data_IF_182724936823
#
_entry.id   IF_182724936823
#
_cell.length_a   1.000
_cell.length_b   1.000
_cell.length_c   1.000
_cell.angle_alpha   90.00
_cell.angle_beta   90.00
_cell.angle_gamma   90.00
#
_symmetry.space_group_name_H-M   'P 1'
#
loop_
_entity.id
_entity.type
_entity.pdbx_description
1 polymer ?
#
# COMPACT_ATOMS: atom_id res chain seq x y z
N UNK A 1 8.83 13.48 9.52
CA UNK A 1 8.82 13.60 8.14
C UNK A 1 7.15 13.27 7.45
N UNK A 2 6.70 13.97 6.19
CA UNK A 2 5.88 13.66 5.66
C UNK A 2 5.47 13.47 4.29
N UNK A 3 4.73 12.11 3.82
CA UNK A 3 5.13 11.80 2.33
C UNK A 3 3.65 11.01 1.79
N UNK A 4 3.06 11.42 1.05
CA UNK A 4 2.13 10.68 0.58
C UNK A 4 2.13 10.30 -1.22
N UNK A 5 1.85 9.07 -1.71
CA UNK A 5 1.96 8.30 -2.79
C UNK A 5 0.38 8.91 -3.90
N UNK A 6 0.27 9.87 -3.44
CA UNK A 6 -1.35 10.16 -3.99
C UNK A 6 -0.84 10.31 -5.62
N UNK A 7 -0.15 11.23 -5.97
CA UNK A 7 0.38 11.12 -7.54
C UNK A 7 0.31 10.04 -8.20
N UNK A 8 1.07 8.92 -7.91
CA UNK A 8 1.11 7.72 -8.05
C UNK A 8 -0.24 6.85 -8.17
N UNK A 9 -0.78 7.23 -7.08
CA UNK A 9 -1.96 5.94 -7.30
C UNK A 9 -2.92 7.00 -8.17
N UNK A 10 -2.74 7.94 -8.38
CA UNK A 10 -4.02 8.59 -9.56
C UNK A 10 -3.07 7.87 -10.66
N UNK A 11 -2.38 7.90 -10.82
CA UNK A 11 -1.63 7.60 -12.26
C UNK A 11 -1.52 5.90 -12.57
N UNK A 12 -1.49 4.72 -11.60
CA UNK A 12 -2.10 4.01 -11.74
C UNK A 12 -3.53 3.50 -11.84
N UNK A 13 -4.25 4.10 -11.30
CA UNK A 13 -5.90 3.90 -11.20
C UNK A 13 -6.38 4.72 -12.67
N UNK A 14 -5.83 5.72 -13.29
CA UNK A 14 -5.75 5.85 -15.16
C UNK A 14 -4.76 4.77 -15.59
N UNK A 15 -3.73 4.26 -15.51
CA UNK A 15 -3.82 3.56 -16.15
C UNK A 15 -4.33 2.31 -16.40
N UNK A 16 -4.99 1.74 -14.78
CA UNK A 16 -6.16 0.46 -14.91
C UNK A 16 -7.31 0.64 -15.49
N UNK A 17 -7.47 2.07 -15.96
CA UNK A 17 -8.91 2.31 -16.26
C UNK A 17 -8.25 2.07 -17.73
N UNK A 18 -7.85 2.77 -18.40
CA UNK A 18 -7.31 2.61 -19.73
C UNK A 18 -6.97 1.89 -20.38
N UNK A 19 -6.44 0.85 -19.64
CA UNK A 19 -6.32 -0.91 -20.00
C UNK A 19 -7.93 -1.51 -20.31
N UNK A 20 -8.65 -1.32 -18.90
CA UNK A 20 -9.82 -1.71 -19.07
C UNK A 20 -10.31 -1.59 -20.12
N UNK A 21 -10.81 0.09 -20.75
CA UNK A 21 -11.34 0.78 -21.37
C UNK A 21 -10.72 0.06 -22.73
N UNK A 22 -9.45 -0.06 -23.08
CA UNK A 22 -9.05 -0.60 -24.24
C UNK A 22 -9.63 -2.17 -24.48
N UNK A 23 -9.32 -2.92 -23.74
CA UNK A 23 -10.03 -4.38 -23.63
C UNK A 23 -11.62 -4.42 -23.87
N UNK A 24 -12.32 -3.45 -23.57
CA UNK A 24 -13.82 -3.08 -24.08
C UNK A 24 -14.04 -3.40 -25.54
N UNK A 25 -12.95 -1.87 -25.92
CA UNK A 25 -13.73 -1.47 -27.23
C UNK A 25 -13.01 -2.17 -28.05
N UNK A 26 -11.68 -3.48 -27.79
CA UNK A 26 -11.50 -4.37 -28.90
C UNK A 26 -12.34 -5.65 -28.44
N UNK A 27 -12.88 -5.68 -27.62
CA UNK A 27 -14.19 -6.91 -27.70
C UNK A 27 -15.50 -6.54 -28.32
N UNK A 28 -15.53 -5.18 -28.07
CA UNK A 28 -16.97 -4.54 -29.23
C UNK A 28 -16.48 -4.74 -30.89
N UNK A 29 -15.21 -3.88 -31.45
CA UNK A 29 -14.49 -4.30 -32.21
C UNK A 29 -14.85 -5.32 -32.62
N UNK A 30 -14.36 -6.80 -31.99
CA UNK A 30 -13.94 -8.11 -32.78
C UNK A 30 -15.83 -8.30 -32.48
N UNK A 31 -16.65 -8.15 -31.71
CA UNK A 31 -18.16 -8.28 -31.37
C UNK A 31 -18.93 -7.69 -32.95
N UNK A 32 -18.20 -6.85 -33.36
CA UNK A 32 -18.94 -6.39 -34.76
C UNK A 32 -18.67 -7.18 -36.05
N UNK A 33 -17.25 -7.58 -36.22
CA UNK A 33 -16.70 -8.56 -36.89
C UNK A 33 -17.59 -9.90 -36.79
N UNK A 34 -18.28 -10.15 -36.03
CA UNK A 34 -18.93 -11.57 -35.53
C UNK A 34 -17.58 -12.91 -35.30
N UNK A 35 -16.59 -12.12 -34.89
CA UNK A 35 -15.51 -13.08 -34.34
C UNK A 35 -15.59 -13.53 -32.81
N UNK A 36 -16.58 -14.24 -32.83
CA UNK A 36 -17.12 -14.86 -31.38
C UNK A 36 -15.43 -15.22 -30.42
N UNK A 37 -15.21 -16.33 -31.33
CA UNK A 37 -13.75 -16.65 -30.45
C UNK A 37 -12.85 -16.14 -29.99
N UNK A 38 -12.58 -15.29 -30.96
CA UNK A 38 -11.65 -13.81 -30.50
C UNK A 38 -12.25 -13.08 -29.11
N UNK A 39 -13.62 -12.61 -28.82
CA UNK A 39 -14.38 -11.96 -28.45
C UNK A 39 -13.92 -12.46 -26.56
N UNK A 40 -14.60 -13.85 -26.82
CA UNK A 40 -14.08 -14.66 -25.81
C UNK A 40 -13.11 -14.85 -25.28
N UNK A 41 -12.06 -14.98 -25.71
CA UNK A 41 -10.47 -14.67 -25.17
C UNK A 41 -10.31 -13.94 -25.23
N UNK A 42 -10.63 -12.11 -25.35
CA UNK A 42 -10.21 -11.02 -24.82
C UNK A 42 -11.50 -10.78 -23.65
N UNK A 43 -12.38 -11.40 -23.85
CA UNK A 43 -13.52 -11.10 -22.23
C UNK A 43 -12.44 -12.19 -21.02
N UNK A 44 -12.22 -13.40 -21.52
CA UNK A 44 -11.12 -13.75 -20.53
C UNK A 44 -9.84 -13.28 -20.10
N UNK A 45 -9.21 -13.28 -20.92
CA UNK A 45 -8.02 -12.07 -20.66
C UNK A 45 -8.47 -10.80 -19.82
N UNK A 46 -9.21 -9.84 -20.02
CA UNK A 46 -10.01 -8.60 -19.24
C UNK A 46 -10.26 -9.47 -17.75
N UNK A 47 -10.86 -10.54 -17.21
CA UNK A 47 -11.28 -11.11 -15.81
C UNK A 47 -9.44 -11.26 -15.22
N UNK A 48 -8.80 -11.94 -16.10
CA UNK A 48 -7.51 -12.19 -15.40
C UNK A 48 -6.94 -11.24 -15.25
N UNK A 49 -6.53 -10.07 -16.25
CA UNK A 49 -6.26 -9.15 -15.70
C UNK A 49 -6.72 -8.08 -14.90
N UNK A 50 -7.93 -8.28 -14.07
CA UNK A 50 -8.38 -7.45 -13.10
C UNK A 50 -8.19 -8.49 -11.93
N UNK A 51 -8.21 -9.78 -12.02
CA UNK A 51 -8.24 -10.56 -11.04
C UNK A 51 -6.60 -10.37 -10.60
N UNK A 52 -5.74 -10.23 -11.02
CA UNK A 52 -4.09 -9.59 -11.22
C UNK A 52 -4.14 -8.61 -10.82
N UNK A 53 -4.42 -7.87 -10.77
CA UNK A 53 -4.28 -6.41 -10.45
C UNK A 53 -5.04 -6.35 -8.71
N UNK A 54 -6.25 -6.79 -8.74
CA UNK A 54 -6.95 -7.43 -7.37
C UNK A 54 -6.22 -7.98 -6.23
N UNK A 55 -5.14 -9.19 -7.06
CA UNK A 55 -4.33 -10.02 -5.68
C UNK A 55 -2.99 -8.66 -5.56
N UNK A 56 -2.85 -8.28 -6.93
CA UNK A 56 -1.50 -7.06 -6.18
C UNK A 56 -1.55 -5.90 -5.23
N UNK A 57 -2.82 -5.84 -4.73
CA UNK A 57 -3.62 -4.54 -3.86
C UNK A 57 -2.52 -3.53 -3.55
N UNK A 58 -2.61 -2.70 -4.84
CA UNK A 58 -2.51 -1.42 -5.10
C UNK A 58 -2.62 -0.46 -3.78
N UNK A 59 -2.14 -0.30 -3.04
CA UNK A 59 -2.88 0.67 -1.76
C UNK A 59 -2.35 2.29 -1.75
N UNK A 60 -2.78 3.41 -1.91
CA UNK A 60 -2.67 4.39 -1.29
C UNK A 60 -2.14 4.04 -0.28
N UNK A 61 -0.80 5.14 -0.03
CA UNK A 61 -0.29 5.28 1.35
C UNK A 61 0.44 6.58 2.19
N UNK A 62 -0.26 7.80 3.08
CA UNK A 62 0.62 8.30 3.56
C UNK A 62 1.05 8.15 4.95
N UNK A 63 2.12 8.74 4.61
CA UNK A 63 3.52 8.27 6.37
C UNK A 63 3.00 9.64 6.51
N UNK A 64 3.15 10.28 7.80
CA UNK A 64 3.63 10.95 8.67
C UNK A 64 3.63 10.72 10.07
N UNK A 65 5.15 11.06 10.35
CA UNK A 65 6.27 11.31 11.31
C UNK A 65 6.06 12.70 12.53
N UNK A 66 4.84 13.52 11.99
CA UNK A 66 4.97 14.68 12.85
C UNK A 66 4.88 14.81 14.40
N UNK A 67 5.45 16.12 15.24
CA UNK A 67 4.60 15.95 16.45
C UNK A 67 4.88 14.62 17.66
N UNK A 68 6.03 13.99 17.44
CA UNK A 68 5.80 13.09 18.14
C UNK A 68 4.90 11.95 18.26
N UNK A 69 4.56 11.58 16.63
CA UNK A 69 3.35 10.79 16.83
C UNK A 69 3.39 10.43 15.15
N UNK A 70 3.21 8.97 14.78
CA UNK A 70 3.06 8.18 14.05
C UNK A 70 1.69 7.86 12.93
N UNK A 71 1.39 8.49 12.58
CA UNK A 71 0.28 8.57 11.23
C UNK A 71 0.90 7.84 9.72
N UNK A 72 0.13 6.49 9.90
CA UNK A 72 -0.41 5.74 8.66
C UNK A 72 -1.26 6.02 7.79
N UNK A 73 -1.83 6.53 6.82
CA UNK A 73 -2.86 6.24 6.53
C UNK A 73 -2.77 5.82 5.04
N UNK A 74 -3.89 4.69 5.12
CA UNK A 74 -3.45 3.38 3.52
C UNK A 74 -5.49 3.13 3.01
N UNK A 75 -5.55 3.46 1.65
CA UNK A 75 -6.95 2.83 1.18
C UNK A 75 -6.47 1.81 -0.31
N UNK A 76 -6.95 0.82 -0.52
CA UNK A 76 -7.09 0.05 -2.06
C UNK A 76 -7.23 1.45 -2.83
N UNK A 77 -6.41 1.50 -3.81
CA UNK A 77 -6.69 2.10 -5.53
C UNK A 77 -7.54 1.74 -6.17
N UNK A 78 -7.49 0.61 -6.45
CA UNK A 78 -8.54 0.27 -6.75
C UNK A 78 -9.30 -1.01 -6.37
N UNK A 79 -10.63 -0.76 -5.91
CA UNK A 79 -11.85 -1.38 -5.38
C UNK A 79 -13.03 -1.43 -6.39
N UNK A 80 -13.72 -3.14 -6.19
CA UNK A 80 -15.39 -2.72 -6.95
C UNK A 80 -16.18 -2.84 -6.23
N UNK A 81 -16.14 -2.47 -4.13
CA UNK A 81 -16.85 -1.16 -3.74
C UNK A 81 -16.21 -0.12 -3.24
N UNK A 82 -16.93 0.56 -2.13
CA UNK A 82 -16.37 1.18 -1.70
C UNK A 82 -14.87 1.44 -1.09
N UNK A 83 -14.37 2.61 -1.74
CA UNK A 83 -13.01 2.93 -0.81
C UNK A 83 -13.34 3.25 1.09
N UNK A 84 -12.29 1.79 1.13
CA UNK A 84 -12.41 1.85 2.74
C UNK A 84 -11.10 2.37 3.16
N UNK A 85 -11.30 3.83 4.29
CA UNK A 85 -10.25 4.39 4.49
C UNK A 85 -9.81 3.90 5.88
N UNK A 86 -8.90 3.34 6.04
CA UNK A 86 -7.69 3.01 7.23
C UNK A 86 -7.09 3.73 7.78
N UNK A 87 -6.52 4.17 9.01
CA UNK A 87 -5.98 4.76 9.92
C UNK A 87 -4.74 4.05 10.61
N UNK A 88 -3.60 3.95 10.88
CA UNK A 88 -3.11 3.78 12.09
C UNK A 88 -2.39 5.15 12.58
N UNK A 89 -2.67 4.95 13.75
CA UNK A 89 -2.10 6.49 15.12
C UNK A 89 -1.89 6.07 16.05
N UNK A 90 -0.01 6.39 16.30
CA UNK A 90 0.26 6.10 17.87
C UNK A 90 1.34 6.74 17.98
N UNK A 91 1.61 6.99 19.06
CA UNK A 91 2.78 7.43 20.10
C UNK A 91 4.35 7.42 19.31
N UNK A 92 5.15 7.94 19.19
CA UNK A 92 7.18 7.16 18.63
C UNK A 92 6.99 6.48 19.79
N UNK A 93 6.86 6.63 20.98
CA UNK A 93 7.81 5.77 22.31
C UNK A 93 6.85 4.58 22.38
N UNK A 94 5.79 4.46 22.10
CA UNK A 94 4.93 2.84 22.07
C UNK A 94 5.59 2.10 20.31
N UNK A 95 6.38 2.80 19.48
CA UNK A 95 6.84 1.71 18.65
C UNK A 95 8.04 0.76 19.03
N UNK A 96 7.05 -0.50 18.82
CA UNK A 96 8.27 -1.81 19.53
C UNK A 96 9.88 -2.07 18.34
N UNK A 97 9.10 -2.73 17.16
CA UNK A 97 9.37 -3.03 16.09
C UNK A 97 8.55 -2.67 14.58
N UNK A 98 9.25 -2.64 13.85
CA UNK A 98 8.61 -3.22 12.58
C UNK A 98 9.10 -4.16 11.35
N UNK A 99 8.18 -4.74 10.87
CA UNK A 99 8.64 -5.64 10.03
C UNK A 99 8.40 -5.04 8.47
N UNK A 100 9.37 -5.41 7.06
CA UNK A 100 9.32 -4.93 6.07
C UNK A 100 9.44 -6.25 5.24
N UNK A 101 8.16 -6.99 4.78
CA UNK A 101 8.35 -8.03 3.99
C UNK A 101 8.19 -7.67 2.49
N UNK A 102 9.57 -7.81 1.61
CA UNK A 102 9.70 -7.32 0.34
C UNK A 102 9.58 -8.83 -0.80
N UNK A 103 8.19 -8.76 -1.14
CA UNK A 103 8.79 -10.49 -2.13
C UNK A 103 7.76 -10.11 -3.60
N UNK A 104 8.69 -9.61 -4.45
CA UNK A 104 8.23 -8.86 -5.90
C UNK A 104 7.09 -9.81 -6.40
N UNK A 105 5.78 -9.12 -6.39
CA UNK A 105 5.90 -7.69 -6.78
C UNK A 105 5.14 -7.02 -5.22
N UNK A 106 4.84 -8.03 -4.04
CA UNK A 106 4.17 -7.27 -2.90
C UNK A 106 5.43 -6.74 -2.00
N UNK A 107 4.74 -5.59 -1.18
CA UNK A 107 5.49 -4.98 -0.16
C UNK A 107 5.06 -4.69 0.96
N UNK A 108 5.03 -5.12 2.33
CA UNK A 108 4.60 -5.49 3.06
C UNK A 108 4.97 -4.65 4.50
N UNK A 109 3.93 -3.71 5.09
CA UNK A 109 4.63 -3.40 6.05
C UNK A 109 3.91 -3.67 7.50
N UNK A 110 4.06 -3.98 8.68
CA UNK A 110 3.63 -4.41 9.93
C UNK A 110 4.27 -3.20 10.64
N UNK A 111 3.55 -3.02 11.46
CA UNK A 111 3.79 -2.29 12.73
C UNK A 111 3.45 -2.86 14.05
N UNK A 112 4.46 -2.88 15.19
CA UNK A 112 4.30 -3.62 16.35
C UNK A 112 4.90 -2.47 17.45
N UNK A 113 3.38 -2.80 18.41
CA UNK A 113 3.50 -1.40 19.05
C UNK A 113 3.76 -2.36 21.06
N UNK A 114 4.01 -1.44 21.70
CA UNK A 114 3.77 -1.45 23.31
C UNK A 114 2.35 -1.34 23.90
N UNK A 115 1.56 -1.75 24.19
CA UNK A 115 0.61 -1.34 25.20
C UNK A 115 0.16 -1.83 26.75
N UNK A 116 -0.09 -1.54 27.28
CA UNK A 116 -0.36 -1.55 28.74
C UNK A 116 -0.05 -2.87 29.32
N UNK A 117 -0.67 -3.90 28.19
CA UNK A 117 -0.72 -5.52 28.46
C UNK A 117 0.35 -6.08 27.46
N UNK A 118 1.51 -5.72 27.26
CA UNK A 118 2.33 -6.32 26.34
C UNK A 118 2.71 -5.77 24.76
N UNK A 119 2.64 -6.54 24.05
CA UNK A 119 3.08 -6.18 22.84
C UNK A 119 2.12 -6.57 21.76
N UNK A 120 1.57 -5.44 20.90
CA UNK A 120 0.53 -5.95 19.51
C UNK A 120 0.69 -5.41 18.59
N UNK A 121 0.81 -6.43 17.30
CA UNK A 121 0.97 -5.91 15.91
C UNK A 121 -0.25 -5.28 15.43
N UNK A 122 0.08 -3.85 14.76
CA UNK A 122 -1.15 -3.42 13.47
C UNK A 122 -1.61 -4.16 12.26
N UNK A 123 -2.46 -4.27 11.98
CA UNK A 123 -2.64 -4.88 10.70
C UNK A 123 -1.55 -4.41 9.30
N UNK A 124 -1.38 -5.58 8.74
CA UNK A 124 -0.28 -5.63 7.94
C UNK A 124 -0.86 -4.65 6.69
N UNK A 125 0.15 -3.21 6.09
CA UNK A 125 -0.39 -2.32 5.40
C UNK A 125 0.75 -2.90 3.84
N UNK A 126 0.00 -3.29 2.67
CA UNK A 126 0.38 -2.79 1.44
C UNK A 126 1.57 -1.65 1.04
N UNK A 127 2.80 -1.47 0.89
CA UNK A 127 3.41 -0.42 0.16
C UNK A 127 3.29 -0.78 -1.14
N UNK A 128 3.12 -1.74 -1.87
CA UNK A 128 3.04 -2.08 -3.57
C UNK A 128 2.98 -1.00 -4.10
N UNK A 129 2.18 0.35 -3.94
CA UNK A 129 2.08 1.32 -4.73
C UNK A 129 3.74 2.27 -4.69
N UNK A 130 4.38 1.85 -3.83
CA UNK A 130 5.59 2.88 -3.63
C UNK A 130 6.78 2.68 -4.01
N UNK A 131 7.56 3.62 -4.48
CA UNK A 131 8.71 2.95 -5.06
C UNK A 131 10.04 2.75 -3.63
N UNK A 132 10.69 2.19 -4.33
CA UNK A 132 12.27 1.45 -3.63
C UNK A 132 12.50 3.05 -3.24
N UNK A 133 12.57 4.20 -3.33
CA UNK A 133 13.46 5.35 -2.57
C UNK A 133 12.11 5.89 -1.80
N UNK A 134 11.11 5.89 -1.65
CA UNK A 134 9.94 6.13 -0.84
C UNK A 134 10.01 5.15 0.10
N UNK A 135 10.07 3.54 -0.42
CA UNK A 135 10.25 2.61 0.89
C UNK A 135 11.32 2.74 2.02
N UNK A 136 12.73 3.46 1.23
CA UNK A 136 13.69 3.69 1.96
C UNK A 136 13.82 4.91 3.13
N UNK A 137 12.92 5.22 2.55
CA UNK A 137 12.83 6.53 3.20
C UNK A 137 11.90 6.56 4.80
N UNK A 138 10.49 5.55 4.52
CA UNK A 138 10.00 5.09 5.26
C UNK A 138 10.67 3.88 6.43
N UNK A 139 11.62 3.46 6.09
CA UNK A 139 12.83 2.59 6.99
C UNK A 139 13.39 3.27 7.25
N UNK A 140 14.00 4.09 6.66
CA UNK A 140 15.53 5.17 7.84
C UNK A 140 14.34 6.15 8.56
N UNK A 141 13.36 6.38 8.46
CA UNK A 141 12.34 7.21 9.36
C UNK A 141 12.42 6.47 10.62
N UNK A 142 11.53 5.20 10.15
CA UNK A 142 11.46 4.00 11.61
C UNK A 142 12.23 3.89 12.52
N UNK A 143 13.74 3.23 11.44
CA UNK A 143 14.95 2.99 11.93
C UNK A 143 15.40 4.36 12.89
N UNK A 144 15.38 5.70 12.49
CA UNK A 144 15.72 6.79 13.24
C UNK A 144 15.02 6.81 14.57
N UNK A 145 13.62 6.90 15.09
CA UNK A 145 12.30 6.62 15.47
C UNK A 145 13.38 5.60 16.72
N UNK A 146 13.55 4.53 16.77
CA UNK A 146 13.73 3.33 17.53
C UNK A 146 15.22 3.82 17.90
N UNK A 147 16.18 3.95 17.04
CA UNK A 147 17.07 4.19 17.39
C UNK A 147 17.33 5.25 18.77
N UNK A 148 16.31 6.54 18.60
CA UNK A 148 15.98 8.10 19.74
C UNK A 148 15.46 7.13 20.76
N UNK A 149 14.95 5.91 21.27
CA UNK A 149 14.38 5.59 21.93
C UNK A 149 15.41 4.63 22.84
N UNK A 150 16.06 3.85 22.08
CA UNK A 150 17.23 3.54 22.36
C UNK A 150 18.03 4.04 23.26
N UNK A 151 18.21 5.14 23.22
CA UNK A 151 19.10 6.13 23.55
C UNK A 151 18.37 6.82 24.70
N UNK A 152 16.85 7.11 24.47
CA UNK A 152 16.44 7.67 25.42
C UNK A 152 15.94 7.05 27.26
N UNK A 153 15.90 5.78 26.75
CA UNK A 153 16.20 4.81 28.11
C UNK A 153 17.57 4.46 28.78
N UNK A 154 18.63 5.06 27.96
CA UNK A 154 20.07 4.84 28.46
C UNK A 154 19.77 5.97 29.62
N UNK A 155 19.34 7.58 29.37
CA UNK A 155 19.64 8.28 29.85
C UNK A 155 18.59 8.55 31.70
N UNK A 156 17.99 7.89 31.37
CA UNK A 156 16.43 7.68 32.43
C UNK A 156 16.72 6.32 33.59
N UNK A 157 18.09 5.79 33.34
CA UNK A 157 18.91 4.43 34.38
C UNK A 157 20.06 4.84 34.99
N UNK A 158 20.20 6.54 35.12
CA UNK A 158 21.86 6.76 35.77
C UNK A 158 21.04 7.92 36.80
#
# INVERSE_FOLDING_TARGET
MEFSNQIRTKKIKRNFNLVVLLFILAALYFLWKKEDMITIYIGIGLVVFVVLVLVINFNYVSFSSANGKISVRYYPVITLFGREYSSIDFQHELLYKYDLKTTFPFRDLTLTVKTQRGVADYPTVSLTALTKNELNAIRQELETILARQGTSRRKQGN
#
